data_IF_218944995450
#
_entry.id   IF_218944995450
#
_cell.length_a   1.000
_cell.length_b   1.000
_cell.length_c   1.000
_cell.angle_alpha   90.00
_cell.angle_beta   90.00
_cell.angle_gamma   90.00
#
_symmetry.space_group_name_H-M   'P 1'
#
loop_
_entity.id
_entity.type
_entity.pdbx_description
1 polymer ?
#
# COMPACT_ATOMS: atom_id res chain seq x y z
N UNK A 1 -3.16 3.47 23.09
CA UNK A 1 -2.82 3.77 22.20
C UNK A 1 -3.03 2.96 20.51
N UNK A 2 -2.92 3.29 19.26
CA UNK A 2 -3.29 2.87 18.14
C UNK A 2 -3.03 1.28 17.55
N UNK A 3 -3.57 0.82 18.18
CA UNK A 3 -3.09 -0.77 18.07
C UNK A 3 -4.59 -1.07 16.72
N UNK A 4 -4.38 -1.98 15.74
CA UNK A 4 -4.76 -1.89 14.11
C UNK A 4 -4.87 -3.39 14.05
N UNK A 5 -5.12 -4.08 13.75
CA UNK A 5 -5.09 -5.44 13.23
C UNK A 5 -6.50 -5.69 12.52
N UNK A 6 -5.67 -5.81 11.24
CA UNK A 6 -6.28 -6.46 9.93
C UNK A 6 -6.83 -7.93 10.03
N UNK A 7 -7.74 -8.52 9.52
CA UNK A 7 -8.71 -10.24 9.51
C UNK A 7 -8.56 -10.48 8.56
N UNK A 8 -8.50 -11.62 8.03
CA UNK A 8 -9.05 -12.41 6.95
C UNK A 8 -9.15 -11.90 5.64
N UNK A 9 -8.13 -11.87 5.30
CA UNK A 9 -7.42 -11.24 4.25
C UNK A 9 -7.69 -11.83 3.37
N UNK A 10 -8.39 -12.25 2.53
CA UNK A 10 -8.67 -13.42 1.17
C UNK A 10 -6.69 -13.94 0.81
N UNK A 11 -6.30 -12.96 0.38
CA UNK A 11 -4.62 -13.22 0.38
C UNK A 11 -4.20 -12.28 0.75
N UNK A 12 -2.91 -12.18 2.06
CA UNK A 12 -1.71 -11.32 2.54
C UNK A 12 -0.79 -11.95 1.84
N UNK A 13 -0.16 -10.86 0.99
CA UNK A 13 1.34 -11.22 0.23
C UNK A 13 2.50 -10.49 0.78
N UNK A 14 3.37 -11.32 1.57
CA UNK A 14 3.97 -10.64 2.78
C UNK A 14 5.47 -9.92 2.17
N UNK A 15 5.86 -10.51 0.62
CA UNK A 15 7.78 -10.02 0.57
C UNK A 15 8.27 -10.20 1.26
N UNK A 16 8.24 -10.88 2.27
CA UNK A 16 8.87 -11.63 3.38
C UNK A 16 10.18 -11.84 2.11
N UNK A 17 11.65 -12.33 2.93
CA UNK A 17 12.43 -13.67 2.88
C UNK A 17 12.17 -15.10 1.83
N UNK A 18 11.03 -15.45 2.61
CA UNK A 18 10.30 -16.73 2.00
C UNK A 18 9.41 -16.43 1.18
N UNK A 19 9.03 -15.51 0.56
CA UNK A 19 7.88 -15.16 -0.52
C UNK A 19 6.46 -15.86 0.19
N UNK A 20 6.14 -15.60 1.54
CA UNK A 20 5.31 -16.02 2.04
C UNK A 20 3.68 -15.71 1.42
N UNK A 21 2.66 -16.10 1.08
CA UNK A 21 1.38 -15.40 0.52
C UNK A 21 0.01 -15.71 1.71
N UNK A 22 0.26 -15.81 2.45
CA UNK A 22 -0.98 -15.81 3.63
C UNK A 22 -2.27 -16.28 3.34
N UNK A 23 -3.21 -16.85 2.57
CA UNK A 23 -4.39 -17.14 2.35
C UNK A 23 -5.73 -17.36 4.30
N UNK A 24 -6.35 -16.40 3.82
CA UNK A 24 -7.17 -15.60 5.37
C UNK A 24 -6.17 -15.22 6.07
N UNK A 25 -5.04 -14.14 5.40
CA UNK A 25 -3.95 -13.36 6.72
C UNK A 25 -5.00 -12.65 7.32
N UNK A 26 -4.03 -12.13 8.60
CA UNK A 26 -4.02 -11.38 9.34
C UNK A 26 -2.72 -10.45 9.67
N UNK A 27 -2.57 -9.10 10.21
CA UNK A 27 -1.66 -8.17 10.47
C UNK A 27 -1.95 -7.06 11.78
N UNK A 28 -1.11 -7.39 12.67
CA UNK A 28 -1.00 -6.81 13.85
C UNK A 28 -0.10 -5.42 13.61
N UNK A 29 -0.83 -3.93 13.93
CA UNK A 29 0.30 -2.50 13.83
C UNK A 29 -0.07 -2.25 15.34
N UNK A 30 1.67 -2.10 15.88
CA UNK A 30 1.26 -1.23 16.96
C UNK A 30 1.82 0.14 16.79
N UNK A 31 0.50 1.09 17.11
CA UNK A 31 1.16 2.78 16.31
C UNK A 31 1.78 2.45 14.89
N UNK A 32 2.79 2.70 14.51
CA UNK A 32 3.24 2.71 13.35
C UNK A 32 4.16 1.89 12.72
N UNK A 33 3.82 0.67 13.59
CA UNK A 33 5.04 -0.48 13.24
C UNK A 33 3.88 -2.21 13.05
N UNK A 34 4.48 -2.68 12.30
CA UNK A 34 4.37 -4.18 11.90
C UNK A 34 5.18 -4.77 13.18
N UNK A 35 4.02 -5.10 14.07
CA UNK A 35 4.27 -6.04 15.10
C UNK A 35 4.46 -7.56 14.92
N UNK A 36 3.39 -7.94 13.96
CA UNK A 36 3.18 -9.33 13.67
C UNK A 36 2.16 -9.59 12.18
N UNK A 37 2.94 -10.66 11.72
CA UNK A 37 2.23 -11.11 10.41
C UNK A 37 2.27 -13.00 10.54
N UNK A 38 0.81 -13.19 10.39
CA UNK A 38 0.66 -14.62 10.61
C UNK A 38 -1.25 -14.65 9.65
N UNK A 39 -1.84 -15.87 10.38
CA UNK A 39 -3.27 -16.52 10.15
C UNK A 39 -3.27 -16.02 11.58
N UNK A 40 -4.78 -15.94 11.96
CA UNK A 40 -5.59 -15.83 12.94
C UNK A 40 -5.11 -16.99 14.18
N UNK A 41 -5.24 -18.32 13.38
CA UNK A 41 -4.63 -19.80 14.33
C UNK A 41 -3.52 -19.11 14.88
N UNK A 42 -2.80 -18.05 14.49
CA UNK A 42 -1.30 -17.92 15.03
C UNK A 42 -0.93 -16.63 15.51
N UNK A 43 -2.21 -15.62 16.20
CA UNK A 43 -2.54 -14.24 16.21
C UNK A 43 -2.07 -14.16 18.12
N UNK A 44 -0.99 -13.18 18.16
CA UNK A 44 -1.03 -13.11 19.47
C UNK A 44 -1.99 -12.56 20.41
N UNK A 45 -2.03 -12.75 21.76
CA UNK A 45 -2.89 -11.71 22.71
C UNK A 45 -2.94 -10.71 22.13
N UNK A 46 -4.10 -9.82 22.20
CA UNK A 46 -4.56 -8.47 21.89
C UNK A 46 -4.71 -7.68 23.09
N UNK A 47 -4.27 -6.40 23.12
CA UNK A 47 -4.95 -5.39 24.28
C UNK A 47 -6.07 -4.99 24.31
N UNK A 48 -7.26 -4.84 24.77
CA UNK A 48 -8.47 -4.84 25.05
C UNK A 48 -9.18 -3.53 23.73
N UNK A 49 -7.83 -2.36 23.63
CA UNK A 49 -8.11 -1.43 22.45
C UNK A 49 -8.28 -1.57 21.63
N UNK A 50 -7.65 -2.64 20.59
CA UNK A 50 -7.26 -2.92 19.54
C UNK A 50 -8.31 -2.85 18.36
N UNK A 51 -8.17 -1.72 17.69
CA UNK A 51 -9.07 -1.44 16.88
C UNK A 51 -9.31 -2.70 15.19
N UNK A 52 -10.39 -3.53 15.05
CA UNK A 52 -10.17 -4.54 14.13
C UNK A 52 -10.75 -4.12 12.66
N UNK A 53 -10.31 -4.41 11.90
CA UNK A 53 -10.65 -4.46 10.70
C UNK A 53 -10.98 -5.59 9.62
N UNK A 54 -12.10 -6.25 9.45
CA UNK A 54 -12.54 -7.16 8.42
C UNK A 54 -11.90 -6.34 6.64
N UNK A 55 -11.21 -7.89 6.29
CA UNK A 55 -10.51 -7.85 5.02
C UNK A 55 -10.85 -9.08 3.87
N UNK A 56 -12.13 -9.43 4.46
CA UNK A 56 -12.60 -10.23 4.05
C UNK A 56 -12.33 -10.03 1.77
N UNK A 57 -12.51 -11.03 1.24
CA UNK A 57 -12.69 -9.65 -0.51
C UNK A 57 -11.37 -9.05 -0.90
N UNK A 58 -10.34 -9.05 0.03
CA UNK A 58 -9.86 -8.10 -0.12
C UNK A 58 -8.18 -8.73 -0.35
N UNK A 59 -7.06 -8.08 -1.35
CA UNK A 59 -5.72 -8.49 -0.98
C UNK A 59 -4.97 -7.44 0.10
N UNK A 60 -4.52 -7.56 0.68
CA UNK A 60 -3.41 -6.99 1.57
C UNK A 60 -2.11 -6.83 1.24
N UNK A 61 -0.89 -6.22 1.02
CA UNK A 61 0.25 -6.03 0.29
C UNK A 61 1.23 -4.98 0.71
N UNK A 62 2.14 -5.16 0.52
CA UNK A 62 3.11 -4.04 0.96
C UNK A 62 2.89 -2.46 0.20
N UNK A 63 2.61 -1.81 0.55
CA UNK A 63 2.58 -0.12 0.09
C UNK A 63 3.05 0.16 -1.48
N UNK A 64 2.63 0.37 -2.58
CA UNK A 64 4.21 0.42 -3.66
C UNK A 64 4.85 1.46 -2.95
N UNK A 65 5.88 1.20 -3.63
CA UNK A 65 7.08 2.44 -3.47
C UNK A 65 7.09 2.77 -4.88
N UNK A 66 6.60 4.67 -4.78
CA UNK A 66 6.52 4.91 -6.14
C UNK A 66 8.47 5.90 -6.27
N UNK A 67 9.54 5.56 -6.73
CA UNK A 67 10.73 6.02 -7.01
C UNK A 67 10.85 7.36 -7.60
N UNK A 68 9.94 7.20 -8.94
CA UNK A 68 10.24 8.81 -9.18
C UNK A 68 8.97 9.43 -9.37
N UNK A 69 8.82 11.01 -9.51
CA UNK A 69 7.06 11.42 -9.59
C UNK A 69 7.92 12.96 -10.21
N UNK A 70 6.72 13.81 -11.29
CA UNK A 70 6.52 14.76 -10.99
C UNK A 70 5.87 15.54 -10.82
N UNK A 71 5.67 15.48 -9.20
CA UNK A 71 4.41 15.93 -8.72
C UNK A 71 3.82 17.43 -9.17
N UNK A 72 4.41 18.33 -9.09
CA UNK A 72 3.77 19.87 -9.60
C UNK A 72 2.96 19.49 -11.03
N UNK A 73 3.36 18.17 -12.53
CA UNK A 73 2.40 18.30 -13.35
C UNK A 73 1.36 17.66 -13.33
N UNK A 74 1.07 17.05 -12.02
CA UNK A 74 -0.40 16.73 -12.05
C UNK A 74 -1.49 18.06 -12.47
N UNK A 75 -1.12 19.13 -12.45
CA UNK A 75 -1.87 20.33 -12.51
C UNK A 75 -2.22 20.91 -14.53
N UNK A 76 -1.09 19.56 -15.21
CA UNK A 76 -0.83 19.90 -16.35
C UNK A 76 -0.97 18.65 -16.86
N UNK A 77 -2.25 17.63 -16.53
CA UNK A 77 -2.15 16.44 -17.55
C UNK A 77 -3.03 16.81 -18.52
N UNK A 78 -2.80 16.20 -19.61
CA UNK A 78 -3.91 15.65 -20.93
C UNK A 78 -3.57 17.53 -21.79
N UNK A 79 -2.85 18.22 -21.53
CA UNK A 79 -2.48 19.22 -22.37
C UNK A 79 -2.83 19.01 -23.99
N UNK A 80 -3.57 19.59 -24.70
CA UNK A 80 -3.05 19.31 -25.91
C UNK A 80 -1.97 19.44 -26.66
N UNK A 81 -1.15 20.62 -26.88
CA UNK A 81 0.14 20.50 -27.28
C UNK A 81 0.88 19.75 -26.55
N UNK A 82 0.91 19.00 -25.50
CA UNK A 82 1.94 18.12 -25.17
C UNK A 82 1.57 16.53 -25.52
N UNK A 83 0.69 16.47 -26.05
CA UNK A 83 -0.05 14.92 -26.10
C UNK A 83 0.94 14.04 -26.92
N UNK A 84 0.87 14.50 -28.18
CA UNK A 84 1.72 13.89 -29.13
C UNK A 84 3.21 14.94 -29.70
N UNK A 85 3.37 15.62 -28.71
CA UNK A 85 5.11 16.59 -28.85
C UNK A 85 5.80 15.32 -28.79
N UNK A 86 6.99 15.53 -29.48
CA UNK A 86 8.65 14.96 -28.73
C UNK A 86 8.82 15.75 -27.71
N UNK A 87 9.95 15.29 -27.02
CA UNK A 87 10.59 15.69 -25.63
C UNK A 87 10.90 16.76 -25.51
N UNK A 88 11.10 17.31 -26.47
CA UNK A 88 12.27 18.77 -25.81
C UNK A 88 10.85 20.43 -26.29
N UNK A 89 10.02 19.47 -27.34
CA UNK A 89 8.46 20.35 -27.60
C UNK A 89 7.98 20.58 -26.44
N UNK A 90 7.79 18.94 -25.62
CA UNK A 90 7.18 18.71 -24.96
C UNK A 90 7.66 19.12 -23.73
N UNK A 91 9.04 19.65 -23.42
CA UNK A 91 9.28 20.39 -22.19
C UNK A 91 9.19 22.10 -21.89
N UNK A 92 9.42 22.21 -23.16
CA UNK A 92 9.09 24.14 -23.42
C UNK A 92 7.91 24.36 -23.41
N UNK A 93 6.71 23.35 -23.54
CA UNK A 93 5.15 23.71 -23.04
C UNK A 93 5.15 23.34 -22.00
N UNK A 94 5.48 22.23 -21.03
CA UNK A 94 5.45 21.91 -20.40
C UNK A 94 5.83 22.79 -18.62
N UNK A 95 7.56 23.05 -19.20
CA UNK A 95 8.16 24.48 -18.44
C UNK A 95 8.62 25.47 -19.67
N UNK A 96 7.50 26.25 -19.59
CA UNK A 96 8.01 27.86 -19.96
C UNK A 96 8.85 28.68 -18.82
#
# INVERSE_FOLDING_TARGET
MTNILLTNADLLLTMDSARRELVHGALLIEENVITWVGTQETMPPLDDDTTRYDMRGKLVMPGMVNTHHHFYQTLTRVIPAAQDAVLFDWLKTLYP
#
